data_IF_302129341845
#
_entry.id   IF_302129341845
#
_cell.length_a   1.000
_cell.length_b   1.000
_cell.length_c   1.000
_cell.angle_alpha   90.00
_cell.angle_beta   90.00
_cell.angle_gamma   90.00
#
_symmetry.space_group_name_H-M   'P 1'
#
loop_
_entity.id
_entity.type
_entity.pdbx_description
1 polymer ?
#
# COMPACT_ATOMS: atom_id res chain seq x y z
N UNK A 1 24.97 25.61 -11.09
CA UNK A 1 25.17 26.86 -10.13
C UNK A 1 26.59 27.90 -11.16
N UNK A 2 26.03 28.88 -10.91
CA UNK A 2 27.57 29.61 -11.58
C UNK A 2 28.33 30.95 -10.26
N UNK A 3 29.97 31.06 -10.05
CA UNK A 3 30.18 31.95 -8.98
C UNK A 3 31.21 32.34 -9.64
N UNK A 4 31.00 33.67 -9.25
CA UNK A 4 31.84 34.49 -9.53
C UNK A 4 33.41 35.22 -8.40
N UNK A 5 34.53 35.51 -9.09
CA UNK A 5 35.38 35.71 -8.43
C UNK A 5 35.21 37.49 -7.90
N UNK A 6 34.69 37.94 -8.75
CA UNK A 6 34.51 39.43 -8.22
C UNK A 6 35.77 40.32 -9.46
N UNK A 7 36.16 39.75 -9.67
CA UNK A 7 37.18 39.63 -11.03
C UNK A 7 37.35 39.87 -12.15
N UNK A 8 36.35 39.49 -12.78
CA UNK A 8 35.61 39.14 -13.83
C UNK A 8 35.43 37.58 -14.46
N UNK A 9 36.16 37.03 -13.79
CA UNK A 9 36.54 35.32 -13.62
C UNK A 9 35.09 34.98 -13.17
N UNK A 10 34.24 34.00 -13.79
CA UNK A 10 33.04 32.79 -13.70
C UNK A 10 33.44 30.99 -13.70
N UNK A 11 32.99 30.28 -13.02
CA UNK A 11 33.30 29.01 -12.99
C UNK A 11 31.53 28.50 -12.95
N UNK A 12 31.24 27.66 -14.11
CA UNK A 12 30.02 27.22 -13.66
C UNK A 12 30.39 25.73 -13.50
N UNK A 13 29.31 25.11 -12.33
CA UNK A 13 29.17 23.73 -11.95
C UNK A 13 27.95 23.41 -12.18
N UNK A 14 27.40 22.05 -12.41
CA UNK A 14 26.37 21.27 -12.24
C UNK A 14 26.26 20.84 -10.52
N UNK A 15 25.02 21.42 -10.16
CA UNK A 15 24.64 20.98 -8.48
C UNK A 15 23.85 19.30 -9.04
N UNK A 16 23.45 18.56 -8.39
CA UNK A 16 22.73 17.35 -8.46
C UNK A 16 21.72 17.31 -6.90
N UNK A 17 20.91 17.86 -6.97
CA UNK A 17 20.17 17.34 -6.06
C UNK A 17 19.09 16.10 -5.71
N UNK A 18 19.43 15.56 -5.01
CA UNK A 18 18.20 14.50 -4.85
C UNK A 18 17.73 14.89 -3.85
N UNK A 19 16.38 14.70 -3.62
CA UNK A 19 15.11 15.07 -3.06
C UNK A 19 14.38 13.93 -2.71
N UNK A 20 14.52 13.21 -1.25
CA UNK A 20 14.15 11.70 -1.01
C UNK A 20 12.05 12.16 -0.59
N UNK A 21 11.39 11.41 -1.26
CA UNK A 21 10.70 11.67 -0.95
C UNK A 21 10.34 11.34 0.25
N UNK A 22 9.23 11.96 1.41
CA UNK A 22 9.06 11.56 2.79
C UNK A 22 8.42 10.29 2.63
N UNK A 23 8.91 9.32 2.76
CA UNK A 23 8.06 7.97 2.61
C UNK A 23 7.15 8.02 3.79
N UNK A 24 5.67 8.04 3.80
CA UNK A 24 4.51 7.51 4.80
C UNK A 24 4.25 6.30 4.97
N UNK A 25 4.06 5.76 5.95
CA UNK A 25 3.63 4.40 6.37
C UNK A 25 2.22 4.49 6.76
N UNK A 26 1.20 3.15 6.77
CA UNK A 26 0.38 3.01 6.85
C UNK A 26 0.94 1.82 8.15
N UNK A 27 0.09 1.89 9.40
CA UNK A 27 0.44 1.06 10.63
C UNK A 27 -0.86 0.30 11.14
N UNK A 28 -2.06 0.88 10.53
CA UNK A 28 -3.17 0.25 11.63
C UNK A 28 -3.36 0.32 12.70
N UNK A 29 -2.56 1.34 13.32
CA UNK A 29 -2.38 1.30 14.71
C UNK A 29 -3.54 1.87 15.63
N UNK A 30 -4.86 2.37 14.73
CA UNK A 30 -6.13 2.93 14.85
C UNK A 30 -7.19 2.36 14.44
N UNK A 31 -7.08 1.11 13.53
CA UNK A 31 -7.88 0.83 13.10
C UNK A 31 -8.91 -0.41 14.23
N UNK A 32 -10.19 0.13 13.86
CA UNK A 32 -11.08 -0.31 14.75
C UNK A 32 -12.53 -0.77 14.31
N UNK A 33 -12.83 -1.60 14.77
CA UNK A 33 -14.42 -2.55 14.70
C UNK A 33 -14.60 -3.22 13.08
N UNK A 34 -15.37 -3.31 12.46
CA UNK A 34 -15.26 -3.45 11.07
C UNK A 34 -15.69 -2.48 9.74
N UNK A 35 -14.98 -1.47 9.35
CA UNK A 35 -14.95 -0.97 8.50
C UNK A 35 -15.07 -1.23 7.27
N UNK A 36 -15.85 -0.53 6.09
CA UNK A 36 -15.47 -0.51 4.94
C UNK A 36 -14.07 -0.47 4.61
N UNK A 37 -13.77 0.24 4.94
CA UNK A 37 -12.41 1.78 4.61
C UNK A 37 -11.87 1.75 5.88
N UNK A 38 -10.33 1.53 5.53
CA UNK A 38 -9.16 2.62 6.65
C UNK A 38 -8.90 3.88 5.95
N UNK A 39 -8.46 4.88 6.32
CA UNK A 39 -7.01 6.05 5.63
C UNK A 39 -6.23 6.13 6.98
N UNK A 40 -5.10 6.51 6.41
CA UNK A 40 -3.93 7.12 7.22
C UNK A 40 -2.72 7.69 6.38
N UNK A 41 -2.37 8.55 6.61
CA UNK A 41 -1.34 9.31 5.84
C UNK A 41 -1.97 9.72 4.43
N UNK A 42 -3.52 10.06 4.41
CA UNK A 42 -4.19 10.15 2.42
C UNK A 42 -4.09 8.69 1.80
N UNK A 43 -3.51 7.93 2.35
CA UNK A 43 -3.72 6.32 1.87
C UNK A 43 -4.68 6.11 2.67
N UNK A 44 -5.77 5.73 0.86
CA UNK A 44 -7.09 4.38 1.89
C UNK A 44 -7.41 3.14 1.15
N UNK A 45 -7.31 2.20 2.39
CA UNK A 45 -7.71 0.69 1.99
C UNK A 45 -9.10 0.57 1.79
N UNK A 46 -9.82 -0.02 1.01
CA UNK A 46 -11.03 -0.24 1.04
C UNK A 46 -11.01 -1.73 1.14
N UNK A 47 -11.90 -2.31 1.25
CA UNK A 47 -12.34 -3.88 0.95
C UNK A 47 -13.33 -3.58 -0.35
N UNK A 48 -13.09 -4.71 -0.98
CA UNK A 48 -13.90 -5.00 -2.79
C UNK A 48 -14.67 -6.00 -2.90
N UNK A 49 -14.82 -6.86 -1.71
CA UNK A 49 -15.83 -7.84 -1.42
C UNK A 49 -17.05 -7.55 -2.45
N UNK A 50 -17.42 -7.79 -3.81
CA UNK A 50 -19.02 -8.22 -3.80
C UNK A 50 -19.63 -9.11 -3.01
N UNK A 51 -20.65 -8.69 -2.82
CA UNK A 51 -21.30 -9.83 -1.74
C UNK A 51 -22.39 -10.15 -2.90
N UNK A 52 -22.74 -11.34 -3.22
CA UNK A 52 -23.69 -12.18 -3.77
C UNK A 52 -24.83 -11.72 -2.98
N UNK A 53 -26.13 -12.16 -3.49
CA UNK A 53 -27.42 -12.17 -3.10
C UNK A 53 -27.72 -13.67 -2.35
N UNK A 54 -27.83 -13.28 -0.83
CA UNK A 54 -27.90 -14.31 0.00
C UNK A 54 -26.35 -14.14 0.81
N UNK A 55 -25.24 -13.63 0.42
CA UNK A 55 -24.44 -13.40 1.14
C UNK A 55 -24.51 -12.83 2.92
N UNK A 56 -24.37 -12.82 3.90
CA UNK A 56 -24.30 -12.28 5.04
C UNK A 56 -23.35 -11.60 5.69
N UNK A 57 -22.15 -11.74 4.68
CA UNK A 57 -20.43 -11.09 4.80
C UNK A 57 -20.61 -9.60 4.03
N UNK A 58 -20.81 -8.28 5.03
CA UNK A 58 -20.65 -7.12 4.93
C UNK A 58 -18.90 -6.87 4.58
N UNK A 59 -19.15 -5.85 3.28
CA UNK A 59 -17.27 -6.19 3.12
C UNK A 59 -16.66 -4.78 4.17
N UNK A 60 -15.67 -5.46 4.49
CA UNK A 60 -14.84 -4.47 5.18
C UNK A 60 -13.45 -4.88 5.93
N UNK A 61 -12.52 -4.22 6.55
CA UNK A 61 -11.28 -4.22 6.72
C UNK A 61 -11.18 -5.40 8.03
N UNK A 62 -10.53 -6.48 8.25
CA UNK A 62 -9.89 -6.99 9.32
C UNK A 62 -8.47 -6.51 9.82
N UNK A 63 -8.59 -6.35 10.68
CA UNK A 63 -7.13 -6.77 11.67
C UNK A 63 -7.13 -8.21 12.00
N UNK A 64 -5.64 -8.35 12.01
CA UNK A 64 -4.85 -9.99 12.16
C UNK A 64 -5.28 -10.23 13.47
N UNK A 65 -5.53 -9.44 14.55
CA UNK A 65 -6.17 -10.41 15.95
C UNK A 65 -6.26 -8.95 16.63
N UNK A 66 -6.49 -9.62 18.14
CA UNK A 66 -5.77 -8.71 19.26
C UNK A 66 -5.02 -8.62 19.79
N UNK A 67 -3.64 -9.43 19.14
CA UNK A 67 -2.50 -9.68 19.66
C UNK A 67 -1.72 -8.75 18.31
N UNK A 68 -2.34 -8.40 17.19
CA UNK A 68 -1.47 -7.77 16.52
C UNK A 68 -2.54 -6.24 15.33
N UNK A 69 -2.95 -5.39 16.50
CA UNK A 69 -3.68 -4.12 15.98
C UNK A 69 -2.95 -3.87 14.69
N UNK A 70 -1.96 -3.80 14.48
CA UNK A 70 -0.57 -3.06 13.54
C UNK A 70 -0.91 -3.55 12.06
N UNK A 71 -1.84 -4.84 11.80
CA UNK A 71 -1.34 -5.37 10.52
C UNK A 71 -3.30 -5.95 10.37
N UNK A 72 -3.25 -6.07 8.99
CA UNK A 72 -4.88 -6.31 8.31
C UNK A 72 -4.26 -7.67 7.37
N UNK A 73 -5.64 -8.34 7.95
CA UNK A 73 -5.81 -9.75 7.83
C UNK A 73 -6.69 -9.42 6.25
N UNK A 74 -6.31 -10.94 5.28
CA UNK A 74 -6.77 -11.34 4.05
C UNK A 74 -7.11 -12.95 4.06
N UNK A 75 -8.19 -13.06 4.03
CA UNK A 75 -7.94 -14.96 3.51
C UNK A 75 -9.19 -15.28 2.75
N UNK A 76 -9.25 -16.49 2.48
CA UNK A 76 -10.19 -16.84 1.95
C UNK A 76 -11.65 -16.82 2.05
N UNK A 77 -12.81 -16.69 1.16
CA UNK A 77 -13.91 -17.02 1.47
C UNK A 77 -14.72 -15.91 2.58
N UNK A 78 -13.91 -14.94 2.69
CA UNK A 78 -14.27 -13.44 3.94
C UNK A 78 -14.29 -12.35 2.94
N UNK A 79 -15.03 -11.71 3.59
CA UNK A 79 -15.30 -10.15 3.35
C UNK A 79 -14.12 -9.10 2.49
N UNK A 80 -13.17 -9.28 3.17
CA UNK A 80 -11.85 -8.94 3.06
C UNK A 80 -11.48 -8.09 1.44
N UNK A 81 -11.85 -8.99 0.57
CA UNK A 81 -11.29 -9.39 -0.27
C UNK A 81 -11.65 -8.82 -2.15
N UNK A 82 -10.61 -8.22 -2.72
CA UNK A 82 -9.25 -7.92 -2.73
C UNK A 82 -9.85 -6.50 -1.96
N UNK A 83 -8.49 -6.01 -1.43
CA UNK A 83 -8.53 -4.52 -0.85
C UNK A 83 -7.77 -3.66 -1.93
N UNK A 84 -8.35 -2.62 -2.24
CA UNK A 84 -7.70 -1.45 -2.73
C UNK A 84 -7.34 -0.51 -2.02
N UNK A 85 -5.96 -0.13 -2.20
CA UNK A 85 -5.13 0.95 -1.65
C UNK A 85 -5.44 1.79 -3.14
N UNK A 86 -5.79 3.77 -2.36
CA UNK A 86 -5.67 4.62 -3.34
C UNK A 86 -5.27 6.36 -2.28
N UNK A 87 -5.07 7.01 -2.71
CA UNK A 87 -3.77 8.07 -2.01
C UNK A 87 -5.12 9.30 -2.50
N UNK A 88 -4.90 9.78 -1.56
CA UNK A 88 -5.70 11.10 -1.55
C UNK A 88 -4.87 12.40 -1.37
N UNK A 89 -4.42 13.61 -2.22
CA UNK A 89 -3.30 14.56 -1.53
C UNK A 89 -4.61 15.35 -0.04
N UNK A 90 -3.57 16.20 0.39
CA UNK A 90 -4.12 17.01 1.26
C UNK A 90 -5.40 17.72 1.10
N UNK A 91 -5.72 18.01 -0.01
CA UNK A 91 -7.10 18.49 -0.46
C UNK A 91 -8.17 17.77 -0.31
N UNK A 92 -7.66 16.64 -0.14
CA UNK A 92 -8.66 15.14 -0.16
C UNK A 92 -8.85 14.87 -2.25
N UNK A 93 -8.14 15.35 -2.69
CA UNK A 93 -8.49 15.32 -4.05
C UNK A 93 -7.18 13.83 -4.66
N UNK A 94 -7.88 12.86 -5.45
CA UNK A 94 -7.66 11.47 -5.86
C UNK A 94 -6.25 11.82 -6.74
N UNK A 95 -5.14 11.27 -5.99
CA UNK A 95 -3.83 11.49 -6.68
C UNK A 95 -2.63 10.52 -6.61
N UNK A 96 -1.65 10.26 -8.01
CA UNK A 96 -1.16 8.77 -7.90
C UNK A 96 -0.16 9.29 -7.02
N UNK A 97 0.01 8.09 -6.59
CA UNK A 97 1.73 7.82 -5.72
C UNK A 97 2.19 6.57 -6.39
N UNK A 98 2.97 6.27 -5.43
CA UNK A 98 3.89 4.98 -5.50
C UNK A 98 4.32 4.34 -4.43
N UNK A 99 3.53 2.70 -4.53
CA UNK A 99 3.70 2.17 -3.66
C UNK A 99 5.33 1.31 -3.34
N UNK A 100 5.85 1.09 -2.36
CA UNK A 100 7.41 0.79 -2.07
C UNK A 100 7.48 -0.10 -1.46
N UNK A 101 6.86 -1.02 -0.46
CA UNK A 101 7.03 -2.18 0.32
C UNK A 101 5.94 -2.15 1.51
N UNK A 102 5.59 -3.66 2.09
CA UNK A 102 4.54 -3.71 3.06
C UNK A 102 5.72 -5.55 4.05
N UNK A 103 5.16 -5.18 4.66
CA UNK A 103 5.99 -5.93 5.98
C UNK A 103 5.07 -7.65 5.24
N UNK A 104 5.29 -8.48 5.43
CA UNK A 104 4.68 -9.49 5.33
C UNK A 104 4.32 -10.69 6.45
N UNK A 105 4.05 -10.93 7.11
CA UNK A 105 4.10 -11.89 7.69
C UNK A 105 3.65 -13.22 8.00
N UNK A 106 2.55 -13.54 6.53
CA UNK A 106 1.93 -14.56 6.86
C UNK A 106 1.16 -14.36 5.21
N UNK A 107 1.52 -15.63 4.01
CA UNK A 107 0.60 -16.35 2.99
C UNK A 107 1.65 -15.44 1.67
N UNK A 108 0.54 -15.29 0.58
CA UNK A 108 1.09 -15.33 -0.78
C UNK A 108 0.28 -14.50 -1.54
N UNK A 109 -0.82 -13.59 -1.01
CA UNK A 109 -1.62 -13.15 -2.04
C UNK A 109 -0.74 -12.27 -3.18
N UNK A 110 -1.54 -12.32 -4.07
CA UNK A 110 -1.20 -11.01 -5.54
C UNK A 110 -1.29 -10.03 -5.11
N UNK A 111 -0.38 -8.94 -5.76
CA UNK A 111 -0.66 -7.68 -5.22
C UNK A 111 -0.70 -6.69 -7.45
N UNK A 112 -1.52 -6.85 -7.57
CA UNK A 112 -1.74 -5.65 -8.67
C UNK A 112 -2.24 -4.05 -8.68
N UNK A 113 -1.56 -3.55 -9.82
CA UNK A 113 -1.57 -1.68 -9.85
C UNK A 113 -2.02 -1.56 -10.71
N UNK A 114 -2.83 -0.23 -11.41
CA UNK A 114 -3.15 0.24 -12.34
C UNK A 114 -2.55 0.62 -13.19
N UNK A 115 -1.17 0.36 -13.21
CA UNK A 115 -0.23 0.64 -14.20
C UNK A 115 0.30 -0.75 -14.77
N UNK A 116 -0.07 -2.21 -14.13
CA UNK A 116 -0.56 -3.58 -14.87
C UNK A 116 0.90 -3.87 -13.81
N UNK A 117 1.50 -3.99 -12.67
CA UNK A 117 2.19 -4.39 -11.99
C UNK A 117 1.57 -5.75 -11.87
N UNK A 118 2.28 -6.38 -11.09
CA UNK A 118 1.98 -7.82 -10.33
C UNK A 118 3.36 -8.33 -9.43
N UNK A 119 2.50 -8.47 -8.58
CA UNK A 119 4.04 -9.02 -7.48
C UNK A 119 3.30 -9.96 -6.79
N UNK A 120 3.63 -11.21 -6.10
CA UNK A 120 3.59 -11.86 -5.21
C UNK A 120 4.42 -12.39 -4.23
N UNK A 121 4.34 -11.81 -3.16
CA UNK A 121 5.41 -12.38 -2.09
C UNK A 121 5.57 -13.98 -1.99
N UNK A 122 6.94 -14.25 -1.70
CA UNK A 122 7.19 -15.55 -1.28
C UNK A 122 7.53 -16.05 0.07
N UNK A 123 7.77 -14.84 0.37
CA UNK A 123 8.48 -15.12 2.21
C UNK A 123 7.59 -14.02 3.04
N UNK A 124 7.87 -14.68 4.45
CA UNK A 124 8.02 -13.61 5.81
C UNK A 124 9.00 -12.36 5.64
N UNK A 125 8.70 -11.25 5.99
CA UNK A 125 9.58 -10.17 5.97
C UNK A 125 8.95 -9.03 5.10
N UNK A 126 10.03 -8.05 5.03
CA UNK A 126 10.18 -6.78 4.35
C UNK A 126 10.09 -7.56 2.96
N UNK A 127 9.00 -6.87 1.85
CA UNK A 127 9.12 -7.20 0.57
C UNK A 127 8.53 -5.82 -0.29
N UNK A 128 9.84 -5.56 -1.12
CA UNK A 128 9.88 -4.41 -1.73
C UNK A 128 9.15 -4.19 -3.46
N UNK A 129 8.06 -3.67 -3.74
CA UNK A 129 7.76 -3.50 -4.96
C UNK A 129 8.49 -3.19 -6.20
N UNK A 130 8.72 -3.73 -7.29
CA UNK A 130 9.55 -3.50 -8.64
C UNK A 130 8.99 -2.86 -9.38
N UNK A 131 9.16 -2.50 -10.92
CA UNK A 131 8.61 -1.93 -12.00
C UNK A 131 7.37 -1.98 -12.06
N UNK A 132 6.19 -1.22 -12.26
CA UNK A 132 4.44 -1.11 -12.27
C UNK A 132 4.28 -0.85 -11.11
N UNK A 133 4.69 -0.30 -10.42
CA UNK A 133 4.22 -0.09 -8.57
C UNK A 133 4.04 1.69 -8.70
N UNK A 134 4.79 2.35 -9.70
CA UNK A 134 5.59 3.94 -9.53
C UNK A 134 4.09 4.32 -10.31
N UNK A 135 3.78 5.95 -10.05
CA UNK A 135 2.98 6.62 -10.59
C UNK A 135 1.26 6.08 -10.33
N UNK A 136 1.29 5.34 -9.50
CA UNK A 136 -0.73 4.28 -9.91
C UNK A 136 -1.66 5.36 -9.11
N UNK A 137 -2.66 4.92 -9.93
CA UNK A 137 -4.02 5.25 -9.36
C UNK A 137 -4.51 4.59 -8.22
N UNK A 138 -4.26 3.33 -8.23
CA UNK A 138 -4.62 2.27 -7.10
C UNK A 138 -3.49 0.84 -7.23
N UNK A 139 -3.30 0.35 -5.94
CA UNK A 139 -2.77 -0.82 -6.10
C UNK A 139 -3.56 -1.97 -5.36
N UNK A 140 -4.22 -3.10 -5.75
CA UNK A 140 -5.18 -4.22 -5.20
C UNK A 140 -3.91 -5.47 -4.68
N UNK A 141 -4.57 -5.71 -3.37
CA UNK A 141 -4.00 -7.00 -2.90
C UNK A 141 -5.26 -7.78 -3.21
N UNK A 142 -4.92 -8.87 -3.91
CA UNK A 142 -5.87 -10.21 -3.69
C UNK A 142 -5.81 -11.16 -2.83
N UNK A 143 -6.67 -11.98 -2.71
CA UNK A 143 -6.55 -13.38 -1.66
C UNK A 143 -6.00 -14.34 -2.51
N UNK A 144 -4.81 -15.28 -1.61
CA UNK A 144 -4.65 -16.83 -2.29
C UNK A 144 -5.50 -17.22 -3.31
N UNK A 145 -5.56 -18.04 -4.35
CA UNK A 145 -5.94 -18.95 -5.24
C UNK A 145 -5.82 -20.12 -4.37
N UNK A 146 -5.77 -20.62 -3.79
CA UNK A 146 -5.55 -21.64 -2.83
C UNK A 146 -7.14 -20.48 -1.69
N UNK A 147 -7.90 -21.97 -1.87
CA UNK A 147 -8.93 -21.47 -1.08
C UNK A 147 -8.70 -22.16 0.52
N UNK A 148 -7.52 -22.17 1.09
CA UNK A 148 -6.99 -22.48 2.18
C UNK A 148 -7.12 -21.74 3.38
N UNK A 149 -8.22 -21.80 3.82
CA UNK A 149 -8.56 -21.27 5.41
C UNK A 149 -7.55 -21.29 6.54
N UNK A 150 -6.83 -22.42 6.21
CA UNK A 150 -5.22 -22.14 7.11
C UNK A 150 -4.34 -21.33 6.99
N UNK A 151 -4.16 -20.57 5.86
CA UNK A 151 -3.29 -19.68 4.95
C UNK A 151 -3.67 -18.18 4.89
N UNK A 152 -4.46 -17.52 5.57
CA UNK A 152 -4.72 -16.29 6.25
C UNK A 152 -3.27 -14.91 5.59
N UNK A 153 -3.15 -14.29 4.57
CA UNK A 153 -2.51 -13.40 4.35
C UNK A 153 -2.29 -12.34 5.36
N UNK A 154 -1.00 -11.79 6.19
CA UNK A 154 -1.25 -10.82 6.60
C UNK A 154 -0.08 -10.08 6.23
N UNK A 155 -0.55 -8.42 7.18
CA UNK A 155 0.40 -7.76 6.45
C UNK A 155 0.46 -6.60 7.21
N UNK A 156 1.71 -5.21 7.62
CA UNK A 156 2.05 -4.10 8.20
C UNK A 156 2.77 -3.18 7.44
N UNK A 157 2.76 -2.49 8.13
CA UNK A 157 4.04 -1.64 7.61
C UNK A 157 4.14 -0.76 6.07
N UNK A 158 2.92 -0.61 5.35
CA UNK A 158 2.57 -0.49 3.98
C UNK A 158 3.19 0.91 3.90
N UNK A 159 4.38 1.07 2.98
CA UNK A 159 5.16 2.45 2.74
C UNK A 159 5.15 2.99 1.23
N UNK A 160 4.42 4.56 1.12
CA UNK A 160 4.48 4.83 -0.13
C UNK A 160 4.97 6.57 -0.40
N UNK A 161 5.06 7.12 -1.43
CA UNK A 161 5.74 8.33 -1.69
C UNK A 161 4.78 9.03 -2.66
N UNK A 162 4.55 10.32 -3.26
CA UNK A 162 3.73 11.24 -3.73
C UNK A 162 4.91 11.90 -4.30
#
# INVERSE_FOLDING_TARGET
YQVSDGNGGTATATAHITVEGMNEMMTFDDLTGFPLSYSEGGMTVTSKWETSPGDFNTPHVHTAGPDDDRAILNHSGCCSTPYEFRYADESGDAANFTFVNFLNHAGTGEWTSSSGGSYTPTQNGFNEFGSGFENVEWVRWSKNEDDDWTNDNVIEDIEWFV
#
